data_IF_779790193634
#
_entry.id   IF_779790193634
#
_cell.length_a   1.000
_cell.length_b   1.000
_cell.length_c   1.000
_cell.angle_alpha   90.00
_cell.angle_beta   90.00
_cell.angle_gamma   90.00
#
_symmetry.space_group_name_H-M   'P 1'
#
loop_
_entity.id
_entity.type
_entity.pdbx_description
1 polymer ?
#
# COMPACT_ATOMS: atom_id res chain seq x y z
N UNK A 1 34.30 -2.90 -16.31
CA UNK A 1 33.46 -2.27 -15.47
C UNK A 1 32.53 -3.38 -15.44
N UNK A 2 32.26 -3.70 -14.05
CA UNK A 2 31.15 -4.42 -13.41
C UNK A 2 29.87 -3.90 -13.86
N UNK A 3 28.76 -4.61 -14.64
CA UNK A 3 27.33 -3.74 -15.03
C UNK A 3 26.94 -3.57 -13.80
N UNK A 4 26.12 -2.50 -13.70
CA UNK A 4 25.07 -2.27 -12.55
C UNK A 4 24.41 -3.12 -12.15
N UNK A 5 24.17 -3.60 -10.98
CA UNK A 5 23.13 -4.43 -10.32
C UNK A 5 21.82 -3.38 -10.40
N UNK A 6 20.97 -3.24 -10.84
CA UNK A 6 19.58 -2.80 -10.51
C UNK A 6 18.68 -3.41 -10.39
N UNK A 7 17.53 -3.16 -9.46
CA UNK A 7 16.08 -3.41 -9.02
C UNK A 7 15.41 -2.48 -9.66
N UNK A 8 14.41 -2.34 -10.31
CA UNK A 8 13.23 -1.41 -10.90
C UNK A 8 12.22 -2.17 -10.21
N UNK A 9 11.37 -1.12 -9.58
CA UNK A 9 10.05 -1.60 -9.29
C UNK A 9 9.00 -0.26 -10.04
N UNK A 10 7.81 -0.87 -10.44
CA UNK A 10 7.06 -0.14 -10.38
C UNK A 10 5.83 0.53 -10.07
N UNK A 11 5.74 1.84 -9.68
CA UNK A 11 4.46 2.60 -9.44
C UNK A 11 3.31 2.11 -9.68
N UNK A 12 2.30 2.24 -8.91
CA UNK A 12 0.56 2.13 -9.25
C UNK A 12 -0.25 3.48 -8.93
N UNK A 13 -0.86 3.80 -9.55
CA UNK A 13 -1.78 5.21 -9.03
C UNK A 13 -2.96 4.37 -9.27
N UNK A 14 -3.61 3.48 -7.70
CA UNK A 14 -5.55 3.54 -8.48
C UNK A 14 -6.35 4.58 -8.68
N UNK A 15 -5.86 5.96 -7.99
CA UNK A 15 -6.45 6.79 -8.00
C UNK A 15 -5.95 8.04 -8.80
N UNK A 16 -5.86 7.70 -9.64
CA UNK A 16 -5.21 8.52 -11.11
C UNK A 16 -6.22 9.91 -11.04
N UNK A 17 -7.69 9.65 -11.08
CA UNK A 17 -8.60 9.86 -11.71
C UNK A 17 -8.57 11.72 -10.88
N UNK A 18 -8.42 11.19 -9.44
CA UNK A 18 -8.49 12.25 -8.49
C UNK A 18 -7.17 12.83 -7.42
N UNK A 19 -6.29 12.11 -7.82
CA UNK A 19 -4.53 12.32 -7.58
C UNK A 19 -3.93 12.09 -8.83
N UNK A 20 -3.98 13.10 -9.64
CA UNK A 20 -3.07 12.87 -11.23
C UNK A 20 -1.57 12.66 -11.08
N UNK A 21 -0.88 12.30 -12.01
CA UNK A 21 0.52 12.41 -11.69
C UNK A 21 1.35 12.28 -10.65
N UNK A 22 0.74 11.36 -9.97
CA UNK A 22 1.23 11.36 -8.78
C UNK A 22 1.94 9.94 -8.82
N UNK A 23 3.46 9.84 -8.04
CA UNK A 23 4.22 8.32 -8.08
C UNK A 23 3.90 8.03 -6.96
N UNK A 24 3.01 6.94 -6.96
CA UNK A 24 2.84 6.61 -6.05
C UNK A 24 3.23 4.56 -5.54
N UNK A 25 3.65 4.69 -4.68
CA UNK A 25 4.38 2.90 -3.91
C UNK A 25 3.46 2.61 -2.66
N UNK A 26 2.84 1.30 -1.92
CA UNK A 26 2.69 1.17 -1.07
C UNK A 26 3.65 1.36 -0.04
N UNK A 27 3.01 1.40 1.16
CA UNK A 27 3.95 1.50 2.65
C UNK A 27 4.91 -0.05 2.37
N UNK A 28 3.75 -1.24 2.12
CA UNK A 28 4.96 -2.39 2.18
C UNK A 28 5.96 -2.26 0.99
N UNK A 29 5.47 -1.72 -0.21
CA UNK A 29 6.91 -1.86 -1.47
C UNK A 29 7.78 -0.49 -0.95
N UNK A 30 7.21 0.69 -0.35
CA UNK A 30 8.36 1.36 0.32
C UNK A 30 9.39 0.87 1.45
N UNK A 31 8.50 -0.11 2.27
CA UNK A 31 9.70 -0.95 3.58
C UNK A 31 10.65 -1.82 2.71
N UNK A 32 10.33 -2.52 1.12
CA UNK A 32 10.73 -3.58 0.61
C UNK A 32 12.50 -2.63 0.17
N UNK A 33 12.17 -1.43 -0.45
CA UNK A 33 12.53 -0.70 -1.07
C UNK A 33 14.12 -0.14 -0.05
N UNK A 34 13.68 0.19 0.81
CA UNK A 34 14.42 0.52 1.92
C UNK A 34 15.35 -0.35 2.42
N UNK A 35 15.14 -1.82 2.50
CA UNK A 35 15.68 -3.28 2.66
C UNK A 35 16.75 -3.36 1.55
N UNK A 36 16.26 -3.41 0.39
CA UNK A 36 16.68 -3.18 -0.78
C UNK A 36 18.22 -2.37 -1.04
N UNK A 37 17.77 -1.29 -0.43
CA UNK A 37 18.50 -0.25 -0.44
C UNK A 37 19.89 0.10 1.04
N UNK A 38 19.49 -0.72 1.90
CA UNK A 38 20.36 -0.97 3.06
C UNK A 38 20.86 -1.92 2.53
N UNK A 39 20.88 -3.25 1.93
CA UNK A 39 21.93 -4.04 1.43
C UNK A 39 22.64 -3.74 -0.16
N UNK A 40 22.88 -2.75 0.09
CA UNK A 40 23.41 -1.92 -1.35
C UNK A 40 23.08 -1.79 -2.79
N UNK A 41 21.92 -2.84 -2.55
CA UNK A 41 20.94 -2.32 -3.97
C UNK A 41 20.94 -0.95 -4.52
N UNK A 42 21.31 -0.58 -5.64
CA UNK A 42 20.41 0.29 -6.32
C UNK A 42 18.92 0.08 -7.01
N UNK A 43 18.08 0.69 -6.20
CA UNK A 43 16.62 0.52 -6.34
C UNK A 43 16.06 1.81 -7.48
N UNK A 44 15.21 1.64 -8.33
CA UNK A 44 15.27 2.61 -9.20
C UNK A 44 13.56 2.69 -9.32
N UNK A 45 12.86 3.11 -9.03
CA UNK A 45 11.32 3.78 -8.97
C UNK A 45 10.55 4.24 -10.20
N UNK A 46 9.85 3.34 -10.67
CA UNK A 46 9.42 3.53 -12.48
C UNK A 46 8.31 4.02 -12.68
N UNK A 47 7.98 5.22 -13.14
CA UNK A 47 8.81 5.85 -14.32
C UNK A 47 9.58 7.10 -13.66
N UNK A 48 10.65 6.90 -14.03
CA UNK A 48 11.77 8.17 -13.64
C UNK A 48 11.64 9.09 -14.74
N UNK A 49 10.63 9.62 -14.02
CA UNK A 49 10.32 11.40 -14.81
C UNK A 49 10.66 12.38 -14.11
N UNK A 50 11.31 12.65 -12.75
CA UNK A 50 11.82 13.63 -11.75
C UNK A 50 10.51 13.58 -10.95
N UNK A 51 9.31 12.93 -11.16
CA UNK A 51 8.59 12.97 -10.16
C UNK A 51 8.47 12.65 -8.54
N UNK A 52 8.46 13.28 -7.65
CA UNK A 52 8.80 12.87 -6.15
C UNK A 52 8.16 11.13 -5.78
N UNK A 53 8.90 10.40 -5.20
CA UNK A 53 8.23 8.88 -4.70
C UNK A 53 7.38 9.68 -3.61
N UNK A 54 5.95 8.96 -3.36
CA UNK A 54 5.21 9.26 -2.54
C UNK A 54 4.32 7.83 -1.87
N UNK A 55 4.10 7.89 -0.74
CA UNK A 55 3.46 6.08 -0.68
C UNK A 55 2.36 6.63 -0.06
N UNK A 56 1.29 5.28 -0.50
CA UNK A 56 0.34 5.42 0.55
C UNK A 56 0.58 4.31 1.56
N UNK A 57 -0.53 4.80 2.52
CA UNK A 57 -0.66 4.12 3.72
C UNK A 57 -2.11 3.49 3.83
N UNK A 58 -2.53 2.27 3.81
CA UNK A 58 -3.85 1.57 3.97
C UNK A 58 -3.37 1.11 5.12
N UNK A 59 -4.25 1.22 6.47
CA UNK A 59 -3.97 0.56 7.75
C UNK A 59 -5.11 -0.27 7.66
N UNK A 60 -5.11 -1.60 8.64
CA UNK A 60 -6.19 -2.37 8.77
C UNK A 60 -6.25 -3.66 7.53
N UNK A 61 -5.44 -3.46 6.87
CA UNK A 61 -4.93 -4.80 6.17
C UNK A 61 -4.01 -5.61 6.42
N UNK A 62 -4.58 -6.54 6.82
CA UNK A 62 -3.98 -7.65 7.11
C UNK A 62 -2.59 -8.47 6.22
N UNK A 63 -2.97 -8.50 4.81
CA UNK A 63 -2.58 -8.65 3.90
C UNK A 63 -1.20 -7.95 3.05
N UNK A 64 0.20 -8.40 3.29
CA UNK A 64 1.32 -7.74 2.85
C UNK A 64 0.59 -7.70 1.22
N UNK A 65 1.47 -7.03 0.22
CA UNK A 65 1.48 -6.73 -1.11
C UNK A 65 -0.36 -7.22 -1.40
N UNK A 66 -0.88 -6.60 -1.17
CA UNK A 66 -2.47 -6.34 -1.70
C UNK A 66 -2.45 -5.78 -2.91
N UNK A 67 -1.62 -4.92 -3.16
CA UNK A 67 -1.63 -4.07 -4.37
C UNK A 67 -0.67 -4.86 -5.38
N UNK A 68 -0.49 -5.50 -6.80
CA UNK A 68 0.25 -5.80 -7.23
C UNK A 68 1.28 -4.97 -7.20
N UNK A 69 2.54 -5.60 -7.04
CA UNK A 69 3.70 -5.07 -7.65
C UNK A 69 4.52 -5.79 -8.89
N UNK A 70 5.37 -5.18 -9.29
CA UNK A 70 6.28 -5.22 -10.55
C UNK A 70 7.71 -4.92 -10.22
N UNK A 71 8.27 -6.01 -10.00
CA UNK A 71 10.05 -5.53 -9.96
C UNK A 71 10.96 -6.31 -11.24
N UNK A 72 11.48 -5.41 -11.70
CA UNK A 72 12.81 -6.01 -12.89
C UNK A 72 14.22 -5.72 -12.41
N UNK A 73 14.88 -7.03 -12.55
CA UNK A 73 16.07 -7.06 -12.29
C UNK A 73 17.12 -7.49 -13.07
N UNK A 74 18.10 -6.07 -12.94
CA UNK A 74 18.78 -6.13 -14.16
C UNK A 74 20.36 -6.62 -14.23
N UNK A 75 20.99 -7.67 -14.99
CA UNK A 75 21.82 -8.32 -14.42
C UNK A 75 22.02 -8.59 -12.73
N UNK A 76 20.86 -9.09 -12.25
CA UNK A 76 20.93 -9.60 -11.10
C UNK A 76 20.66 -11.12 -11.30
N UNK A 77 20.76 -12.13 -11.12
CA UNK A 77 20.43 -13.79 -10.84
C UNK A 77 19.46 -14.08 -9.65
N UNK A 78 18.18 -14.54 -10.57
CA UNK A 78 17.24 -14.37 -9.68
C UNK A 78 17.33 -15.43 -7.94
N UNK A 79 18.02 -16.22 -8.28
CA UNK A 79 18.24 -17.14 -7.21
C UNK A 79 18.72 -16.32 -6.11
N UNK A 80 19.83 -15.25 -6.33
CA UNK A 80 20.23 -14.55 -5.25
C UNK A 80 19.08 -13.32 -4.48
N UNK A 81 18.75 -12.76 -5.61
CA UNK A 81 17.39 -11.75 -5.07
C UNK A 81 15.87 -12.15 -4.72
N UNK A 82 15.80 -13.51 -5.38
CA UNK A 82 14.77 -14.29 -4.59
C UNK A 82 15.14 -14.26 -2.98
N UNK A 83 15.96 -14.93 -2.53
CA UNK A 83 16.58 -14.94 -1.34
C UNK A 83 16.96 -14.04 -0.86
N UNK A 84 16.93 -12.85 -1.39
CA UNK A 84 17.33 -11.04 -0.42
C UNK A 84 15.85 -11.22 -0.39
N UNK A 85 14.70 -11.13 -1.53
CA UNK A 85 13.50 -10.42 -1.31
C UNK A 85 12.28 -11.14 -0.24
N UNK A 86 12.72 -12.62 -0.22
CA UNK A 86 11.91 -13.23 0.29
C UNK A 86 12.42 -13.28 1.67
N UNK A 87 13.67 -13.44 2.04
CA UNK A 87 13.87 -12.96 3.91
C UNK A 87 13.58 -11.47 3.68
N UNK A 88 13.56 -10.71 3.62
CA UNK A 88 12.84 -9.08 3.42
C UNK A 88 11.64 -9.10 3.76
N UNK A 89 10.78 -9.94 3.04
CA UNK A 89 9.19 -9.82 3.32
C UNK A 89 8.76 -10.92 4.00
N UNK A 90 9.68 -11.93 4.25
CA UNK A 90 9.04 -12.65 5.78
C UNK A 90 9.68 -12.34 7.01
N UNK A 91 10.57 -11.21 7.04
CA UNK A 91 11.12 -10.49 8.19
C UNK A 91 9.35 -9.14 8.51
N UNK A 92 9.42 -8.81 7.33
CA UNK A 92 8.04 -8.07 7.03
C UNK A 92 7.24 -8.47 7.87
N UNK A 93 6.78 -9.75 7.69
CA UNK A 93 5.60 -10.43 8.26
C UNK A 93 5.20 -10.78 9.55
N UNK A 94 4.29 -10.53 10.24
CA UNK A 94 4.39 -11.09 11.75
C UNK A 94 3.52 -12.13 11.04
N UNK A 95 3.22 -12.79 12.56
CA UNK A 95 2.44 -14.24 12.39
C UNK A 95 1.33 -14.35 12.16
N UNK A 96 0.75 -13.98 12.28
CA UNK A 96 -0.76 -13.09 11.88
C UNK A 96 -0.91 -12.93 10.13
N UNK A 97 0.40 -12.14 9.58
CA UNK A 97 -0.18 -11.37 8.27
C UNK A 97 0.26 -12.68 7.16
N UNK A 98 -0.32 -12.51 5.76
CA UNK A 98 -0.60 -13.36 4.68
C UNK A 98 -0.28 -12.26 3.49
N UNK A 99 1.04 -12.75 2.79
CA UNK A 99 1.61 -12.29 1.77
C UNK A 99 0.19 -13.30 0.42
N UNK A 100 0.18 -11.99 -0.32
CA UNK A 100 0.15 -12.70 -1.52
C UNK A 100 0.61 -12.60 -3.24
N UNK A 101 0.89 -13.65 -2.66
CA UNK A 101 2.14 -14.42 -3.65
C UNK A 101 2.12 -14.36 -5.17
N UNK A 102 1.05 -13.90 -5.65
CA UNK A 102 0.80 -14.01 -7.09
C UNK A 102 1.15 -12.11 -7.45
N UNK A 103 0.50 -11.74 -6.50
CA UNK A 103 0.73 -10.01 -6.36
C UNK A 103 1.92 -9.64 -6.40
N UNK A 104 2.85 -10.32 -6.39
CA UNK A 104 4.70 -9.94 -6.57
C UNK A 104 4.92 -10.17 -7.69
N UNK A 105 5.32 -9.84 -8.84
CA UNK A 105 5.39 -10.30 -10.19
C UNK A 105 6.79 -10.05 -10.43
N UNK A 106 8.01 -10.60 -10.46
CA UNK A 106 9.79 -10.59 -10.54
C UNK A 106 10.10 -11.14 -12.13
N UNK A 107 10.55 -10.13 -12.94
CA UNK A 107 11.11 -10.37 -13.97
C UNK A 107 12.66 -10.32 -13.70
N UNK A 108 13.54 -10.55 -14.80
CA UNK A 108 14.73 -10.82 -15.42
C UNK A 108 15.25 -10.17 -16.25
N UNK A 109 15.83 -9.06 -16.52
CA UNK A 109 16.33 -8.70 -17.45
C UNK A 109 15.35 -8.66 -18.58
N UNK A 110 15.42 -9.10 -19.64
CA UNK A 110 14.78 -9.26 -21.09
C UNK A 110 13.61 -10.24 -20.75
N UNK A 111 13.91 -11.76 -19.82
CA UNK A 111 13.12 -12.67 -20.10
C UNK A 111 11.38 -12.36 -19.58
N UNK A 112 10.85 -13.47 -20.60
CA UNK A 112 9.21 -13.12 -21.13
C UNK A 112 8.59 -14.10 -19.75
N UNK A 113 9.46 -14.58 -18.76
CA UNK A 113 9.34 -15.74 -17.76
C UNK A 113 9.17 -14.59 -17.06
N UNK A 114 8.37 -14.74 -15.66
CA UNK A 114 8.05 -14.00 -14.59
C UNK A 114 8.02 -14.98 -13.18
N UNK A 115 8.40 -14.27 -11.93
CA UNK A 115 8.44 -15.19 -10.75
C UNK A 115 7.81 -14.82 -9.82
N UNK A 116 7.65 -15.36 -8.66
CA UNK A 116 6.98 -14.71 -7.13
C UNK A 116 8.32 -14.69 -6.27
N UNK A 117 7.60 -14.28 -5.04
CA UNK A 117 9.27 -13.91 -4.37
C UNK A 117 9.70 -14.89 -4.02
N UNK A 118 9.51 -16.34 -4.23
CA UNK A 118 9.78 -17.62 -3.18
C UNK A 118 11.01 -17.94 -4.75
N UNK A 119 10.94 -17.12 -6.07
CA UNK A 119 11.73 -17.65 -6.97
C UNK A 119 10.99 -18.82 -7.65
N UNK A 120 9.57 -19.27 -7.67
CA UNK A 120 8.44 -20.28 -8.10
C UNK A 120 8.26 -19.90 -9.61
N UNK A 121 8.47 -20.30 -10.54
CA UNK A 121 7.88 -19.84 -11.79
C UNK A 121 6.29 -19.38 -11.87
N UNK A 122 5.59 -18.06 -12.71
CA UNK A 122 4.46 -17.73 -12.37
C UNK A 122 4.13 -18.27 -13.88
N UNK A 123 2.75 -18.06 -14.06
CA UNK A 123 2.31 -18.55 -15.35
C UNK A 123 3.03 -17.60 -16.76
N UNK A 124 2.64 -17.44 -17.85
CA UNK A 124 3.38 -16.86 -18.89
C UNK A 124 2.32 -15.87 -18.90
N UNK A 125 1.54 -15.55 -18.29
CA UNK A 125 0.09 -14.22 -18.57
C UNK A 125 0.40 -13.89 -17.38
N UNK A 126 0.97 -14.10 -16.40
CA UNK A 126 0.97 -13.20 -15.20
C UNK A 126 1.34 -11.72 -15.11
N UNK A 127 1.95 -10.93 -15.85
CA UNK A 127 2.31 -9.81 -16.34
C UNK A 127 0.61 -9.19 -16.43
N UNK A 128 -0.28 -10.11 -17.79
CA UNK A 128 -1.52 -9.30 -18.05
C UNK A 128 -2.17 -9.50 -17.13
N UNK A 129 -2.34 -10.66 -16.28
CA UNK A 129 -3.26 -10.61 -14.76
C UNK A 129 -3.28 -9.36 -13.84
N UNK A 130 -1.87 -8.90 -13.51
CA UNK A 130 -1.38 -8.05 -12.37
C UNK A 130 -1.34 -6.70 -13.42
N UNK A 131 -1.56 -6.28 -14.47
CA UNK A 131 -1.86 -4.96 -15.28
C UNK A 131 -3.59 -5.48 -15.19
N UNK A 132 -4.17 -6.22 -15.44
CA UNK A 132 -5.54 -5.95 -15.43
C UNK A 132 -6.36 -6.38 -14.26
N UNK A 133 -5.82 -6.86 -12.82
CA UNK A 133 -6.02 -6.02 -11.49
C UNK A 133 -5.84 -4.73 -11.07
N UNK A 134 -4.51 -4.09 -11.25
CA UNK A 134 -4.43 -2.88 -11.38
C UNK A 134 -5.58 -2.00 -12.10
N UNK A 135 -5.76 -2.46 -13.41
CA UNK A 135 -6.87 -1.86 -14.31
C UNK A 135 -8.47 -1.38 -13.54
N UNK A 136 -8.53 -3.12 -13.05
CA UNK A 136 -9.80 -3.10 -12.39
C UNK A 136 -10.15 -2.46 -11.12
N UNK A 137 -8.61 -2.14 -10.10
CA UNK A 137 -8.98 -1.69 -8.80
C UNK A 137 -9.01 -0.21 -9.76
N UNK A 138 -8.33 0.59 -10.41
CA UNK A 138 -8.42 1.84 -10.83
C UNK A 138 -9.85 2.26 -11.21
N UNK A 139 -10.11 1.53 -12.08
CA UNK A 139 -11.02 1.54 -12.80
C UNK A 139 -12.55 1.71 -12.06
N UNK A 140 -12.46 1.01 -10.70
CA UNK A 140 -13.51 0.71 -9.71
C UNK A 140 -13.33 1.76 -8.85
N UNK A 141 -12.30 2.37 -8.08
CA UNK A 141 -12.51 3.27 -7.53
C UNK A 141 -12.87 4.73 -8.24
N UNK A 142 -12.41 5.03 -9.29
CA UNK A 142 -12.93 6.10 -10.34
C UNK A 142 -14.60 5.61 -10.62
N UNK A 143 -14.70 4.71 -10.98
CA UNK A 143 -16.60 4.69 -10.71
C UNK A 143 -17.36 5.55 -9.52
N UNK A 144 -16.65 4.48 -8.72
CA UNK A 144 -17.53 4.92 -6.91
C UNK A 144 -17.25 5.92 -7.01
N UNK A 145 -16.12 7.28 -7.38
CA UNK A 145 -16.13 8.53 -6.86
C UNK A 145 -16.95 9.33 -7.51
N UNK A 146 -17.23 9.34 -8.80
CA UNK A 146 -18.56 9.39 -9.49
C UNK A 146 -20.06 9.37 -8.90
N UNK A 147 -19.88 8.18 -7.87
CA UNK A 147 -21.54 8.09 -7.46
C UNK A 147 -21.52 9.46 -6.02
N UNK A 148 -22.47 10.29 -6.20
CA UNK A 148 -22.95 11.33 -5.22
C UNK A 148 -23.63 10.25 -4.26
N UNK A 149 -23.57 11.18 -2.98
CA UNK A 149 -24.44 10.20 -1.80
C UNK A 149 -25.71 10.78 -1.52
N UNK A 150 -26.37 9.58 -1.40
CA UNK A 150 -27.74 9.72 -1.22
C UNK A 150 -28.57 10.49 -0.07
N UNK A 151 -27.43 10.94 0.55
CA UNK A 151 -27.36 12.04 2.29
C UNK A 151 -26.85 13.36 1.89
N UNK A 152 -27.57 14.24 2.12
CA UNK A 152 -26.84 15.38 1.78
C UNK A 152 -25.57 15.78 3.00
N UNK A 153 -25.85 15.47 4.00
CA UNK A 153 -25.24 15.53 5.01
C UNK A 153 -24.20 14.51 5.61
N UNK A 154 -23.98 13.41 4.63
CA UNK A 154 -22.58 12.38 4.79
C UNK A 154 -22.95 12.22 2.85
N UNK A 155 -21.43 13.19 2.23
CA UNK A 155 -20.95 13.37 1.22
C UNK A 155 -19.57 12.26 0.91
N UNK A 156 -19.29 11.60 2.00
CA UNK A 156 -18.37 11.31 2.13
C UNK A 156 -18.59 9.47 1.80
N UNK A 157 -18.10 8.41 0.47
CA UNK A 157 -17.86 7.21 0.81
C UNK A 157 -17.30 6.37 1.32
N UNK A 158 -18.29 5.43 1.96
CA UNK A 158 -17.20 4.42 3.40
C UNK A 158 -17.45 3.35 2.03
N UNK A 159 -15.79 2.80 1.93
CA UNK A 159 -15.64 1.38 1.25
C UNK A 159 -15.46 0.11 2.34
N UNK A 160 -15.60 -0.95 1.57
CA UNK A 160 -15.17 -2.31 1.92
C UNK A 160 -13.17 -2.54 2.36
N UNK A 161 -12.45 -2.69 3.08
CA UNK A 161 -11.38 -3.49 3.31
C UNK A 161 -10.64 -2.86 1.70
N UNK A 162 -10.61 -1.45 1.84
CA UNK A 162 -9.78 -0.71 0.61
C UNK A 162 -10.10 -1.26 -1.01
N UNK A 163 -11.25 -1.76 -1.00
CA UNK A 163 -11.57 -2.33 -2.55
C UNK A 163 -12.86 -1.44 -3.14
N UNK A 164 -13.15 -1.08 -4.45
CA UNK A 164 -14.18 0.00 -4.77
C UNK A 164 -15.36 -0.65 -4.23
N UNK A 165 -16.02 -1.04 -3.42
CA UNK A 165 -17.07 -1.16 -2.91
C UNK A 165 -17.71 -0.37 -2.28
N UNK A 166 -18.48 0.90 -2.75
CA UNK A 166 -18.98 1.53 -1.63
C UNK A 166 -20.15 0.95 -0.57
N UNK A 167 -20.52 0.68 0.66
CA UNK A 167 -21.31 -0.02 1.56
C UNK A 167 -21.64 0.60 2.58
N UNK A 168 -21.14 2.20 2.28
CA UNK A 168 -21.74 3.32 3.14
C UNK A 168 -21.41 4.80 2.83
N UNK A 169 -21.91 5.64 3.59
CA UNK A 169 -21.40 7.03 3.23
C UNK A 169 -21.46 7.88 4.92
N UNK A 170 -20.10 8.94 4.73
CA UNK A 170 -19.76 9.78 5.86
C UNK A 170 -19.69 10.90 5.40
N UNK A 171 -19.81 11.89 7.08
CA UNK A 171 -18.78 13.21 7.25
C UNK A 171 -18.04 12.57 7.73
N UNK A 172 -16.58 13.22 7.29
CA UNK A 172 -15.36 13.17 8.06
C UNK A 172 -15.02 15.00 8.58
N UNK A 173 -14.81 14.69 10.02
CA UNK A 173 -13.94 15.77 10.03
C UNK A 173 -12.96 16.01 10.89
N UNK A 174 -11.70 16.97 11.74
CA UNK A 174 -10.60 16.59 12.58
C UNK A 174 -10.90 17.95 13.70
N UNK A 175 -10.49 17.22 14.64
CA UNK A 175 -9.99 17.99 15.70
C UNK A 175 -8.96 17.67 17.01
N UNK A 176 -8.72 18.13 17.72
CA UNK A 176 -7.43 17.75 18.47
C UNK A 176 -7.16 16.29 18.86
N UNK A 177 -8.02 15.64 19.06
CA UNK A 177 -8.19 14.24 19.39
C UNK A 177 -8.02 13.34 18.28
N UNK A 178 -7.70 14.17 16.89
CA UNK A 178 -7.42 13.43 15.21
C UNK A 178 -8.76 13.73 14.50
N UNK A 179 -8.66 12.23 13.35
CA UNK A 179 -9.95 12.41 12.07
C UNK A 179 -10.98 11.30 12.84
N UNK A 180 -12.29 12.11 13.02
CA UNK A 180 -13.76 11.41 13.31
C UNK A 180 -14.75 11.62 12.72
N UNK A 181 -15.38 10.43 12.50
CA UNK A 181 -16.45 10.57 11.26
C UNK A 181 -17.64 10.10 11.81
N UNK A 182 -19.26 10.39 11.08
CA UNK A 182 -20.60 10.28 11.37
C UNK A 182 -20.57 9.48 10.39
N UNK A 183 -21.41 8.21 10.36
CA UNK A 183 -21.93 7.22 9.18
C UNK A 183 -22.72 6.41 9.26
N UNK A 184 -23.28 6.18 8.10
CA UNK A 184 -24.36 5.28 7.56
C UNK A 184 -23.98 4.50 6.91
N UNK A 185 -24.32 2.81 7.54
CA UNK A 185 -24.11 2.12 6.20
C UNK A 185 -25.10 0.95 5.62
N UNK A 186 -25.07 1.46 4.81
CA UNK A 186 -26.35 0.78 3.43
C UNK A 186 -26.51 -0.64 3.10
N UNK A 187 -25.00 -1.14 2.98
CA UNK A 187 -25.29 -2.77 2.86
C UNK A 187 -25.43 -3.50 4.10
N UNK A 188 -26.64 -4.38 3.48
CA UNK A 188 -27.40 -5.05 4.73
C UNK A 188 -26.23 -6.75 5.52
N UNK A 189 -25.15 -7.10 4.35
CA UNK A 189 -24.31 -8.18 4.44
C UNK A 189 -23.33 -7.13 5.61
N UNK A 190 -22.92 -6.42 4.78
CA UNK A 190 -21.71 -5.16 6.09
C UNK A 190 -22.56 -4.79 7.34
N UNK A 191 -23.72 -4.62 7.01
CA UNK A 191 -24.05 -4.64 8.51
C UNK A 191 -24.66 -5.63 9.52
N UNK A 192 -24.83 -6.63 8.67
CA UNK A 192 -25.15 -7.97 9.39
C UNK A 192 -23.46 -8.81 10.11
N UNK A 193 -22.36 -8.18 9.41
CA UNK A 193 -20.83 -8.83 9.22
C UNK A 193 -20.53 -7.82 11.08
N UNK A 194 -20.77 -6.77 10.56
CA UNK A 194 -20.89 -5.62 12.07
C UNK A 194 -20.82 -6.00 13.23
N UNK A 195 -22.55 -5.97 13.07
CA UNK A 195 -23.02 -6.82 14.29
C UNK A 195 -22.98 -8.41 14.37
N UNK A 196 -22.11 -9.20 14.01
CA UNK A 196 -21.01 -10.53 14.23
C UNK A 196 -19.76 -10.38 14.66
N UNK A 197 -19.70 -9.61 15.06
CA UNK A 197 -17.94 -8.69 14.84
C UNK A 197 -16.84 -9.19 13.70
N UNK A 198 -16.99 -9.24 12.11
CA UNK A 198 -16.67 -10.11 11.30
C UNK A 198 -15.97 -8.34 10.63
N UNK A 199 -16.56 -7.55 11.24
CA UNK A 199 -15.89 -6.11 10.57
C UNK A 199 -15.77 -5.21 11.69
N UNK A 200 -15.22 -4.67 12.10
CA UNK A 200 -14.54 -4.03 13.39
C UNK A 200 -14.36 -2.70 14.06
N UNK A 201 -13.79 -2.21 12.60
CA UNK A 201 -13.20 -0.67 12.51
C UNK A 201 -13.48 -0.18 11.07
N UNK A 202 -12.52 1.24 11.40
CA UNK A 202 -12.39 2.41 10.08
C UNK A 202 -11.28 1.89 10.13
N UNK A 203 -10.74 2.58 8.53
CA UNK A 203 -9.32 2.45 7.95
C UNK A 203 -9.59 3.55 7.05
N UNK A 204 -8.44 4.51 7.25
CA UNK A 204 -8.26 5.64 5.99
C UNK A 204 -7.08 5.55 5.34
N UNK A 205 -6.93 5.51 4.43
CA UNK A 205 -5.64 5.43 3.25
C UNK A 205 -5.62 7.07 3.12
N UNK A 206 -4.52 7.34 3.22
CA UNK A 206 -3.55 8.62 2.73
C UNK A 206 -2.72 8.35 1.88
N UNK A 207 -2.68 9.72 0.78
CA UNK A 207 -1.39 9.79 0.25
C UNK A 207 -0.26 10.65 1.15
N UNK A 208 1.00 10.18 1.83
CA UNK A 208 2.02 10.85 2.31
C UNK A 208 2.51 11.64 1.83
N UNK A 209 2.60 12.44 1.33
CA UNK A 209 3.07 13.79 0.79
C UNK A 209 4.48 14.14 1.08
N UNK A 210 4.88 14.67 2.35
CA UNK A 210 5.64 14.80 3.25
C UNK A 210 6.08 14.11 3.92
N UNK A 211 7.33 13.73 4.47
CA UNK A 211 7.70 12.78 5.69
C UNK A 211 8.99 13.22 6.54
N UNK A 212 9.17 12.71 7.41
CA UNK A 212 10.29 12.74 7.91
C UNK A 212 11.20 11.47 8.77
N UNK A 213 12.21 11.15 8.90
CA UNK A 213 12.70 10.04 9.04
C UNK A 213 13.41 10.38 10.96
N UNK A 214 12.94 10.00 11.80
CA UNK A 214 12.88 10.27 13.27
C UNK A 214 14.51 10.34 13.30
N UNK A 215 15.61 9.48 12.90
CA UNK A 215 16.90 9.33 12.95
C UNK A 215 17.81 10.52 12.27
N UNK A 216 17.36 10.68 10.99
CA UNK A 216 18.49 11.50 10.07
C UNK A 216 17.65 12.93 9.79
N UNK A 217 16.09 12.89 10.22
CA UNK A 217 15.47 14.08 9.76
C UNK A 217 15.44 14.20 7.98
N UNK A 218 15.67 13.59 7.12
CA UNK A 218 16.00 13.94 5.67
C UNK A 218 14.37 13.21 5.49
N UNK A 219 14.33 13.09 4.39
CA UNK A 219 12.84 12.46 3.78
C UNK A 219 12.78 11.07 3.77
N UNK A 220 12.07 10.64 4.77
CA UNK A 220 11.82 9.14 5.02
C UNK A 220 11.26 8.29 3.84
N UNK A 221 11.39 8.40 3.02
CA UNK A 221 11.15 7.59 1.57
C UNK A 221 12.44 7.52 0.84
N UNK A 222 12.99 8.55 0.51
CA UNK A 222 14.65 8.73 0.31
C UNK A 222 16.39 7.88 1.58
N UNK A 223 15.54 8.32 2.57
CA UNK A 223 16.75 7.80 3.49
C UNK A 223 16.60 6.34 3.72
N UNK A 224 18.30 5.79 4.44
CA UNK A 224 18.64 4.31 4.47
C UNK A 224 18.05 4.03 5.93
N UNK A 225 17.54 4.55 6.56
CA UNK A 225 17.07 4.00 7.79
C UNK A 225 15.64 2.99 7.83
N UNK A 226 15.88 1.93 8.16
CA UNK A 226 14.66 0.79 8.39
C UNK A 226 13.83 1.20 9.55
N UNK A 227 12.64 1.18 9.24
CA UNK A 227 11.63 1.41 10.70
C UNK A 227 11.95 0.39 11.62
N UNK A 228 11.27 0.42 12.91
CA UNK A 228 11.57 -0.03 13.81
C UNK A 228 13.44 -0.34 14.14
N UNK A 229 13.85 -0.62 13.64
CA UNK A 229 15.72 -0.61 13.51
C UNK A 229 15.79 0.62 14.71
N UNK A 230 16.46 0.09 15.21
CA UNK A 230 17.39 0.89 16.59
C UNK A 230 18.81 1.38 15.73
N UNK A 231 19.17 2.72 16.10
CA UNK A 231 20.06 3.49 15.48
C UNK A 231 21.14 4.12 16.39
N UNK A 232 21.94 3.76 17.16
CA UNK A 232 21.92 4.60 18.44
C UNK A 232 21.20 4.85 19.41
N UNK A 233 20.83 3.55 19.61
CA UNK A 233 19.54 3.13 20.74
C UNK A 233 18.06 3.81 20.41
N UNK A 234 17.99 4.71 19.40
CA UNK A 234 16.85 5.27 19.07
C UNK A 234 16.37 4.11 18.17
N UNK A 235 14.63 4.03 18.05
CA UNK A 235 14.17 3.37 16.90
C UNK A 235 13.85 4.35 15.83
N UNK A 236 13.93 3.81 14.81
CA UNK A 236 13.59 4.99 13.63
C UNK A 236 12.18 4.31 13.43
N UNK A 237 11.56 5.71 13.05
CA UNK A 237 9.91 6.09 12.85
C UNK A 237 9.89 6.87 12.00
N UNK A 238 9.08 6.82 11.12
CA UNK A 238 8.25 7.59 9.78
C UNK A 238 7.11 8.76 10.61
N UNK A 239 7.77 9.85 10.74
CA UNK A 239 7.05 11.11 10.72
C UNK A 239 5.67 11.85 9.58
N UNK A 240 4.91 11.64 9.36
CA UNK A 240 4.09 11.89 8.41
C UNK A 240 3.55 13.72 8.53
N UNK A 241 3.91 14.36 8.09
CA UNK A 241 3.97 15.89 8.02
C UNK A 241 3.04 16.50 7.59
N UNK A 242 2.75 15.75 6.42
CA UNK A 242 1.40 16.23 4.77
C UNK A 242 0.89 15.14 4.63
N UNK A 243 -0.20 15.15 4.51
CA UNK A 243 -0.78 13.73 3.90
C UNK A 243 -2.18 14.16 3.22
N UNK A 244 -2.59 13.90 1.92
CA UNK A 244 -3.93 13.76 1.18
C UNK A 244 -4.75 12.95 1.86
N UNK A 245 -5.89 13.35 1.90
CA UNK A 245 -7.11 12.43 2.42
C UNK A 245 -7.45 11.35 0.80
N UNK A 246 -7.38 10.32 1.09
CA UNK A 246 -8.37 9.50 -0.45
C UNK A 246 -9.47 8.97 -0.07
N UNK A 247 -9.44 7.69 1.00
CA UNK A 247 -10.77 7.12 1.00
C UNK A 247 -10.54 6.44 2.88
N UNK A 248 -12.22 6.06 3.31
CA UNK A 248 -12.53 5.40 4.17
C UNK A 248 -12.75 4.05 4.01
N UNK A 249 -12.22 3.44 4.88
CA UNK A 249 -13.02 2.00 4.69
C UNK A 249 -13.69 1.11 5.82
N UNK A 250 -14.37 0.59 5.94
CA UNK A 250 -14.98 -0.63 6.98
C UNK A 250 -13.95 -1.70 6.74
N UNK A 251 -13.03 -2.61 7.89
CA UNK A 251 -12.04 -3.10 8.18
C UNK A 251 -12.37 -3.84 9.31
N UNK A 252 -11.65 -5.61 9.09
CA UNK A 252 -11.67 -6.28 10.37
C UNK A 252 -10.80 -6.05 10.95
N UNK A 253 -9.40 -5.43 11.16
CA UNK A 253 -8.30 -5.25 12.22
C UNK A 253 -7.86 -3.73 11.66
N UNK A 254 -8.77 -3.44 12.57
CA UNK A 254 -8.48 -1.90 12.45
C UNK A 254 -7.34 -1.59 13.12
N UNK A 255 -6.25 -0.62 13.10
CA UNK A 255 -4.39 -1.24 13.76
C UNK A 255 -4.81 0.30 15.32
N UNK A 256 -5.94 0.68 14.86
CA UNK A 256 -6.07 1.86 16.66
C UNK A 256 -7.32 1.21 16.81
N UNK A 257 -7.66 0.99 18.37
CA UNK A 257 -8.39 0.99 19.20
C UNK A 257 -9.92 1.97 19.28
N UNK A 258 -8.98 3.30 18.88
CA UNK A 258 -10.24 4.28 18.86
C UNK A 258 -11.06 3.98 16.86
N UNK A 259 -10.63 3.47 16.36
CA UNK A 259 -11.31 3.35 15.28
C UNK A 259 -12.21 2.09 15.12
N UNK A 260 -12.54 1.47 16.17
CA UNK A 260 -13.30 0.28 16.72
C UNK A 260 -14.69 1.23 15.95
N UNK A 261 -15.93 0.30 15.44
CA UNK A 261 -17.18 0.93 15.07
C UNK A 261 -18.19 0.71 16.66
N UNK A 262 -18.84 1.73 17.12
CA UNK A 262 -19.20 1.44 18.17
C UNK A 262 -21.06 1.91 17.60
N UNK A 263 -21.69 0.66 17.36
CA UNK A 263 -22.88 0.27 16.56
C UNK A 263 -23.60 0.60 17.58
N UNK A 264 -24.70 1.15 17.46
CA UNK A 264 -25.63 1.57 18.65
C UNK A 264 -26.51 1.02 17.78
#
# INVERSE_FOLDING_TARGET
MGKKKIIKIDTFNPYENRFPNRKLITRDTLLLVKHLRSEGYEVVIEPDNGLPVQYLYKKGIAEFFADPINITLINIPITILTNIISNQIQKLLDKKEKVNKENINIKIDNSTRTYNYLGEPQDTNNHKLVDKKRKELKDGFDRCFEIKSPYEDLPTPVFLEHKPKIVGWCWLWSDDEGLKSKMIINDKVVKRRISQNRLNGLSVTGIATKTECSICKSDFVECKHIPAKKYKGKKCFNTIMETDYVETSIVKEPINSQCLINYK
#
